data_IF_935257680500
#
_entry.id   IF_935257680500
#
_cell.length_a   1.000
_cell.length_b   1.000
_cell.length_c   1.000
_cell.angle_alpha   90.00
_cell.angle_beta   90.00
_cell.angle_gamma   90.00
#
_symmetry.space_group_name_H-M   'P 1'
#
loop_
_entity.id
_entity.type
_entity.pdbx_description
1 polymer ?
#
# COMPACT_ATOMS: atom_id res chain seq x y z
N UNK A 1 21.83 21.04 -16.98
CA UNK A 1 20.79 21.17 -17.44
C UNK A 1 19.78 19.97 -17.14
N UNK A 2 20.49 19.25 -16.87
CA UNK A 2 20.04 17.40 -16.63
C UNK A 2 18.98 17.66 -14.92
N UNK A 3 20.06 18.22 -13.97
CA UNK A 3 19.30 18.68 -12.68
C UNK A 3 17.75 19.01 -12.41
N UNK A 4 17.69 19.91 -13.49
CA UNK A 4 15.81 20.29 -13.50
C UNK A 4 15.31 19.90 -13.96
N UNK A 5 15.49 18.90 -14.77
CA UNK A 5 14.37 17.71 -15.58
C UNK A 5 14.24 17.11 -14.48
N UNK A 6 15.13 16.14 -13.68
CA UNK A 6 15.18 15.45 -12.44
C UNK A 6 14.23 15.43 -11.53
N UNK A 7 14.53 17.15 -11.19
CA UNK A 7 13.38 17.45 -10.26
C UNK A 7 12.24 17.86 -10.39
N UNK A 8 11.63 18.18 -11.39
CA UNK A 8 10.49 18.38 -12.27
C UNK A 8 10.10 17.17 -12.21
N UNK A 9 10.79 15.69 -12.98
CA UNK A 9 9.87 14.17 -12.58
C UNK A 9 9.77 13.79 -11.20
N UNK A 10 10.19 14.17 -9.99
CA UNK A 10 9.79 13.82 -9.18
C UNK A 10 9.28 14.93 -8.34
N UNK A 11 8.54 15.82 -8.74
CA UNK A 11 7.75 16.97 -8.25
C UNK A 11 6.65 15.93 -8.97
N UNK A 12 6.52 15.76 -10.50
CA UNK A 12 5.55 15.27 -10.89
C UNK A 12 5.00 13.70 -10.27
N UNK A 13 5.21 13.08 -9.57
CA UNK A 13 5.20 11.74 -9.01
C UNK A 13 5.06 12.03 -7.78
N UNK A 14 5.21 13.13 -6.40
CA UNK A 14 4.78 13.19 -5.06
C UNK A 14 3.94 14.52 -5.05
N UNK A 15 2.96 14.46 -4.75
CA UNK A 15 1.88 15.47 -4.55
C UNK A 15 2.50 15.94 -3.11
N UNK A 16 2.52 17.44 -2.92
CA UNK A 16 3.13 18.19 -1.86
C UNK A 16 2.33 17.58 -0.30
N UNK A 17 3.58 17.81 1.00
CA UNK A 17 3.50 16.40 1.89
C UNK A 17 3.19 14.68 1.74
N UNK A 18 3.29 14.20 0.26
CA UNK A 18 3.62 12.54 0.26
C UNK A 18 4.66 12.24 0.66
N UNK A 19 4.83 11.42 2.41
CA UNK A 19 5.52 10.79 2.70
C UNK A 19 5.41 8.83 2.08
N UNK A 20 4.51 8.38 1.58
CA UNK A 20 4.91 6.72 1.53
C UNK A 20 4.76 6.71 -0.37
N UNK A 21 5.65 6.10 -0.77
CA UNK A 21 6.10 5.54 -1.77
C UNK A 21 5.70 4.22 -2.16
N UNK A 22 4.86 3.80 -3.15
CA UNK A 22 4.55 2.51 -3.85
C UNK A 22 5.65 2.04 -5.19
N UNK A 23 6.24 0.57 -4.67
CA UNK A 23 7.55 -0.46 -5.61
C UNK A 23 6.39 -1.02 -6.48
N UNK A 24 6.00 -1.07 -7.66
CA UNK A 24 5.37 -1.76 -8.54
C UNK A 24 6.56 -2.86 -9.19
N UNK A 25 6.28 -3.87 -9.85
CA UNK A 25 6.51 -4.99 -10.44
C UNK A 25 8.22 -5.26 -10.00
N UNK A 26 8.19 -5.49 -8.63
CA UNK A 26 9.67 -5.64 -8.22
C UNK A 26 10.08 -7.04 -8.86
N UNK A 27 11.10 -7.60 -8.69
CA UNK A 27 11.79 -8.78 -8.83
C UNK A 27 11.10 -9.75 -8.19
N UNK A 28 10.94 -10.77 -8.42
CA UNK A 28 10.06 -11.51 -7.31
C UNK A 28 11.12 -12.07 -6.28
N UNK A 29 11.70 -12.05 -6.50
CA UNK A 29 13.36 -12.73 -5.39
C UNK A 29 13.52 -11.16 -4.18
N UNK A 30 12.90 -10.31 -4.64
CA UNK A 30 13.23 -9.26 -3.62
C UNK A 30 12.50 -9.55 -2.36
N UNK A 31 13.28 -8.77 -1.37
CA UNK A 31 12.55 -9.48 0.47
C UNK A 31 13.03 -8.29 1.14
N UNK A 32 12.40 -8.29 1.67
CA UNK A 32 12.47 -6.81 2.80
C UNK A 32 14.00 -6.84 3.28
N UNK A 33 14.62 -7.35 3.41
CA UNK A 33 16.33 -7.14 3.66
C UNK A 33 16.71 -6.44 2.82
N UNK A 34 16.70 -7.04 1.54
CA UNK A 34 17.13 -6.12 0.02
C UNK A 34 16.80 -4.79 -0.32
N UNK A 35 15.66 -4.39 -0.11
CA UNK A 35 14.92 -3.32 -0.14
C UNK A 35 15.77 -2.16 0.93
N UNK A 36 15.66 -2.96 2.67
CA UNK A 36 16.44 -1.93 3.52
C UNK A 36 18.29 -2.04 2.78
N UNK A 37 18.88 -3.06 2.22
CA UNK A 37 20.15 -2.61 1.32
C UNK A 37 19.86 -1.91 0.38
N UNK A 38 18.89 -1.68 -0.50
CA UNK A 38 18.96 -0.60 -1.43
C UNK A 38 18.70 0.91 -0.81
N UNK A 39 17.95 1.09 0.26
CA UNK A 39 17.96 2.65 1.03
C UNK A 39 19.34 2.42 1.87
N UNK A 40 19.85 1.34 2.45
CA UNK A 40 21.09 1.57 3.00
C UNK A 40 21.18 2.49 3.90
N UNK A 41 22.49 3.31 4.24
CA UNK A 41 22.99 3.95 5.64
C UNK A 41 22.04 4.94 5.53
N UNK A 42 21.97 6.28 4.60
CA UNK A 42 21.61 7.60 4.52
C UNK A 42 20.38 7.43 4.72
N UNK A 43 19.56 6.69 4.83
CA UNK A 43 17.89 5.96 4.96
C UNK A 43 17.89 5.91 6.43
N UNK A 44 18.86 4.90 6.95
CA UNK A 44 18.51 4.63 8.46
C UNK A 44 17.75 5.70 9.45
N UNK A 45 16.60 5.48 10.17
CA UNK A 45 15.85 6.50 10.85
C UNK A 45 15.21 7.17 9.74
N UNK A 46 14.97 7.40 8.77
CA UNK A 46 14.09 8.42 7.98
C UNK A 46 13.24 7.75 6.69
N UNK A 47 12.53 6.56 7.22
CA UNK A 47 11.59 5.61 7.76
C UNK A 47 11.44 5.11 8.65
N UNK A 48 9.97 4.87 8.49
CA UNK A 48 9.44 4.53 9.93
C UNK A 48 8.15 3.18 9.22
N UNK A 49 8.35 2.70 8.05
CA UNK A 49 7.24 1.58 7.62
C UNK A 49 7.74 1.36 6.13
N UNK A 50 8.08 -0.31 6.20
CA UNK A 50 8.10 -1.19 4.93
C UNK A 50 7.01 -2.45 5.22
N UNK A 51 6.11 -2.30 4.25
CA UNK A 51 5.59 -3.43 3.81
C UNK A 51 5.88 -3.98 2.65
N UNK A 52 6.32 -5.61 2.26
CA UNK A 52 6.34 -6.25 1.51
C UNK A 52 5.39 -7.34 1.13
N UNK A 53 3.95 -7.47 0.57
CA UNK A 53 2.81 -8.23 0.94
C UNK A 53 3.36 -9.35 0.16
N UNK A 54 3.79 -10.84 0.82
CA UNK A 54 3.05 -12.00 0.50
C UNK A 54 2.38 -12.31 -0.44
N UNK A 55 2.57 -13.59 -1.48
CA UNK A 55 1.39 -13.83 -2.25
C UNK A 55 0.94 -14.89 -1.62
N UNK A 56 -0.54 -15.32 -1.19
CA UNK A 56 -1.14 -15.76 -0.04
C UNK A 56 -1.83 -17.60 -0.81
N UNK A 57 -1.70 -17.27 -2.03
CA UNK A 57 -1.24 -18.56 -2.91
C UNK A 57 0.06 -19.44 -2.94
N UNK A 58 1.36 -18.28 -2.78
CA UNK A 58 2.32 -18.59 -3.34
C UNK A 58 3.06 -18.21 -2.08
N UNK A 59 3.10 -18.64 -1.14
CA UNK A 59 3.71 -18.16 0.35
C UNK A 59 5.56 -17.53 -0.17
N UNK A 60 5.95 -18.44 -0.54
CA UNK A 60 7.51 -18.22 -1.40
C UNK A 60 7.62 -16.77 -2.08
N UNK A 61 6.37 -16.41 -2.43
CA UNK A 61 6.57 -15.20 -3.43
C UNK A 61 5.89 -13.98 -3.38
N UNK A 62 6.55 -13.35 -3.56
CA UNK A 62 5.93 -11.89 -3.82
C UNK A 62 4.70 -11.19 -4.72
N UNK A 63 3.66 -10.20 -3.89
CA UNK A 63 3.22 -9.78 -5.15
C UNK A 63 3.43 -8.58 -5.63
N UNK A 64 5.02 -8.78 -6.00
CA UNK A 64 5.90 -7.62 -6.69
C UNK A 64 5.24 -6.10 -6.52
N UNK A 65 5.17 -5.93 -5.42
CA UNK A 65 4.65 -4.39 -4.81
C UNK A 65 5.33 -4.32 -3.22
N UNK A 66 5.85 -3.04 -3.25
CA UNK A 66 6.30 -2.76 -1.34
C UNK A 66 5.95 -1.53 -1.59
N UNK A 67 5.29 -0.94 -0.05
CA UNK A 67 4.92 0.13 0.47
C UNK A 67 6.23 0.73 1.20
N UNK A 68 6.24 1.60 1.36
CA UNK A 68 7.84 2.58 2.26
C UNK A 68 7.22 3.90 2.40
N UNK A 69 6.61 4.10 3.83
CA UNK A 69 6.77 5.55 4.71
C UNK A 69 7.95 6.06 4.96
N UNK A 70 8.03 6.99 4.65
CA UNK A 70 9.11 8.08 4.97
C UNK A 70 8.75 8.92 5.87
N UNK A 71 9.71 9.25 7.19
CA UNK A 71 9.27 10.22 8.28
C UNK A 71 8.58 11.75 7.78
N UNK A 72 9.76 12.00 6.29
CA UNK A 72 9.42 13.21 6.22
C UNK A 72 9.30 13.16 4.64
N UNK A 73 8.81 13.86 3.36
CA UNK A 73 8.25 14.28 2.40
C UNK A 73 9.83 14.17 1.70
N UNK A 74 10.67 14.90 1.81
CA UNK A 74 12.31 15.45 1.54
C UNK A 74 12.98 13.68 1.27
N UNK A 75 12.54 12.62 2.34
CA UNK A 75 13.65 11.48 2.05
C UNK A 75 12.52 10.71 1.41
N UNK A 76 11.47 11.04 1.13
CA UNK A 76 10.31 10.11 0.02
C UNK A 76 10.72 10.35 -1.35
N UNK A 77 11.16 11.80 -1.44
CA UNK A 77 11.73 12.03 -2.46
C UNK A 77 12.87 12.02 -3.10
N UNK A 78 13.95 11.94 -2.27
CA UNK A 78 15.08 10.96 -2.24
C UNK A 78 15.02 9.82 -2.76
N UNK A 79 14.09 8.80 -1.65
CA UNK A 79 13.81 7.63 -2.36
C UNK A 79 13.33 7.04 -3.31
N UNK A 80 12.57 8.09 -4.17
CA UNK A 80 11.88 7.98 -5.50
C UNK A 80 12.85 8.20 -6.48
N UNK A 81 14.07 8.71 -5.97
CA UNK A 81 15.44 8.81 -7.19
C UNK A 81 16.05 8.19 -7.47
N UNK A 82 16.39 7.29 -6.00
CA UNK A 82 17.23 6.32 -6.04
C UNK A 82 16.89 4.94 -6.54
N UNK A 83 15.10 4.63 -6.58
CA UNK A 83 14.55 3.75 -6.91
C UNK A 83 14.42 3.75 -8.60
N UNK A 84 13.99 4.81 -8.83
CA UNK A 84 14.02 5.40 -10.61
C UNK A 84 15.82 5.02 -10.90
N UNK A 85 16.62 5.44 -10.42
CA UNK A 85 17.92 5.26 -10.79
C UNK A 85 18.38 3.55 -10.77
N UNK A 86 18.13 3.06 -9.63
CA UNK A 86 17.94 1.71 -9.74
C UNK A 86 17.20 0.70 -10.72
N UNK A 87 16.24 0.73 -11.40
CA UNK A 87 15.71 0.99 -12.69
C UNK A 87 16.01 0.88 -13.82
N UNK A 88 17.05 1.92 -13.64
CA UNK A 88 18.04 2.16 -14.96
C UNK A 88 19.04 1.55 -14.87
N UNK A 89 20.04 1.35 -14.00
CA UNK A 89 21.38 0.83 -13.60
C UNK A 89 21.01 -0.87 -13.08
N UNK A 90 20.18 -1.10 -12.70
CA UNK A 90 20.24 -2.90 -12.36
C UNK A 90 19.18 -3.25 -13.22
N UNK A 91 19.65 -4.31 -13.84
CA UNK A 91 18.70 -5.33 -15.05
C UNK A 91 17.73 -5.67 -14.66
N UNK A 92 17.68 -6.22 -13.65
CA UNK A 92 16.62 -6.59 -12.64
C UNK A 92 15.51 -6.12 -12.20
N UNK A 93 15.91 -4.46 -11.62
CA UNK A 93 14.68 -3.97 -11.71
C UNK A 93 14.85 -2.97 -12.61
N UNK A 94 14.60 -3.41 -13.95
CA UNK A 94 14.27 -2.84 -15.71
C UNK A 94 12.34 -2.33 -15.28
N UNK A 95 12.12 -3.62 -14.71
CA UNK A 95 10.61 -3.57 -14.69
C UNK A 95 9.90 -2.63 -13.74
N UNK A 96 10.79 -2.29 -12.52
CA UNK A 96 10.46 -1.60 -11.18
C UNK A 96 9.91 -0.01 -11.66
N UNK A 97 8.81 0.58 -11.09
CA UNK A 97 8.19 1.52 -11.11
C UNK A 97 7.80 1.83 -9.61
N UNK A 98 7.96 3.16 -9.95
CA UNK A 98 8.23 3.72 -8.50
C UNK A 98 6.85 4.73 -8.52
N UNK A 99 5.65 4.93 -7.59
CA UNK A 99 4.80 5.96 -8.02
C UNK A 99 4.32 6.44 -6.49
N UNK A 100 3.47 7.05 -5.73
CA UNK A 100 2.57 7.95 -4.66
C UNK A 100 2.21 6.64 -4.57
N UNK A 101 2.10 6.25 -3.16
CA UNK A 101 1.09 5.33 -2.36
C UNK A 101 -0.12 5.98 -2.15
N UNK A 102 -1.59 5.56 -2.24
CA UNK A 102 -2.78 5.61 -1.98
C UNK A 102 -2.99 5.67 -0.46
N UNK A 103 -2.43 4.98 -0.04
CA UNK A 103 -2.83 5.58 1.67
C UNK A 103 -0.99 6.16 2.23
N UNK A 104 -1.24 7.76 2.39
CA UNK A 104 -0.34 8.31 2.76
C UNK A 104 0.27 8.16 4.71
N UNK A 105 1.51 8.26 4.55
CA UNK A 105 1.51 8.53 6.66
C UNK A 105 1.44 6.99 7.11
N UNK A 106 2.36 7.04 8.16
CA UNK A 106 2.71 5.48 9.39
C UNK A 106 1.09 5.22 9.72
N UNK A 107 0.15 6.33 10.21
CA UNK A 107 -0.99 5.68 11.26
C UNK A 107 -2.08 5.28 10.09
N UNK A 108 -2.13 5.63 8.68
CA UNK A 108 -3.12 4.90 7.97
C UNK A 108 -2.70 3.60 6.91
N UNK A 109 -1.71 4.02 6.93
CA UNK A 109 -0.84 2.53 6.31
C UNK A 109 -0.98 1.21 7.20
N UNK A 110 -0.72 1.73 8.87
CA UNK A 110 -0.99 0.56 10.11
C UNK A 110 -2.88 0.37 9.88
N UNK A 111 -3.42 0.96 10.07
CA UNK A 111 -4.90 1.19 9.79
C UNK A 111 -5.36 0.33 8.78
N UNK A 112 -4.89 0.60 7.23
CA UNK A 112 -5.24 0.20 6.55
C UNK A 112 -4.73 -1.22 6.26
N UNK A 113 -3.77 -1.62 6.55
CA UNK A 113 -3.57 -2.94 7.43
C UNK A 113 -3.90 -3.68 7.94
N UNK A 114 -4.35 -3.39 9.03
CA UNK A 114 -5.44 -3.49 10.27
C UNK A 114 -6.90 -4.36 9.45
N UNK A 115 -7.47 -2.89 8.82
CA UNK A 115 -8.57 -3.10 8.34
C UNK A 115 -8.83 -3.96 6.90
N UNK A 116 -7.81 -4.48 6.63
CA UNK A 116 -7.35 -5.36 5.45
C UNK A 116 -7.42 -7.06 5.81
N UNK A 117 -6.57 -7.28 6.87
CA UNK A 117 -5.86 -8.07 7.01
C UNK A 117 -6.16 -9.03 8.47
N UNK A 118 -6.57 -8.43 9.24
CA UNK A 118 -6.95 -8.12 10.56
C UNK A 118 -5.82 -8.40 11.61
N UNK A 119 -6.40 -8.25 12.92
CA UNK A 119 -5.42 -8.48 13.96
C UNK A 119 -4.56 -9.32 14.53
N UNK A 120 -4.70 -10.50 13.46
CA UNK A 120 -4.13 -11.87 13.81
C UNK A 120 -3.17 -12.12 12.66
N UNK A 121 -2.96 -11.39 11.74
CA UNK A 121 -1.96 -10.84 10.99
C UNK A 121 -0.64 -10.06 11.28
N UNK A 122 -0.85 -9.59 12.36
CA UNK A 122 0.23 -9.04 12.76
C UNK A 122 1.71 -9.91 13.14
N UNK A 123 1.27 -10.93 13.34
CA UNK A 123 2.33 -11.92 13.63
C UNK A 123 2.66 -12.90 12.51
N UNK A 124 2.49 -12.56 11.27
CA UNK A 124 2.88 -12.96 10.36
C UNK A 124 4.23 -12.84 10.13
N UNK A 125 5.00 -13.70 8.98
CA UNK A 125 6.04 -13.29 8.58
C UNK A 125 6.13 -12.57 7.34
N UNK A 126 4.50 -12.22 7.47
CA UNK A 126 4.69 -11.23 6.02
C UNK A 126 4.03 -9.93 6.55
N UNK A 127 4.41 -9.20 7.82
CA UNK A 127 3.91 -8.34 8.75
C UNK A 127 4.83 -7.13 8.25
N UNK A 128 3.91 -6.04 8.11
CA UNK A 128 5.08 -4.61 8.33
C UNK A 128 5.70 -4.70 9.09
N UNK A 129 7.02 -4.39 8.69
CA UNK A 129 8.08 -3.77 9.55
C UNK A 129 7.97 -2.27 9.77
N UNK A 130 8.06 -1.72 11.30
CA UNK A 130 7.93 -0.81 11.72
C UNK A 130 9.26 -0.12 12.32
N UNK A 131 9.41 1.14 12.59
CA UNK A 131 10.99 1.62 13.02
C UNK A 131 10.61 3.05 13.83
N UNK A 132 10.94 2.75 14.83
CA UNK A 132 11.28 4.55 15.43
C UNK A 132 12.36 4.48 15.21
N UNK A 133 13.09 5.33 15.03
CA UNK A 133 13.99 6.58 15.00
C UNK A 133 15.30 5.41 14.15
N UNK A 134 15.30 4.67 13.12
CA UNK A 134 15.58 3.50 12.66
C UNK A 134 16.17 2.63 13.44
N UNK A 135 14.78 2.22 14.75
CA UNK A 135 15.35 0.90 15.63
C UNK A 135 14.07 0.21 15.08
N UNK A 136 14.23 -1.00 14.65
CA UNK A 136 12.78 -2.24 14.61
C UNK A 136 12.08 -2.09 16.12
N UNK A 137 10.57 -1.51 15.56
CA UNK A 137 9.41 -1.54 16.64
C UNK A 137 8.44 -2.65 16.66
N UNK A 138 7.90 -2.79 17.54
CA UNK A 138 6.88 -3.64 17.81
C UNK A 138 5.66 -3.24 16.89
N UNK A 139 4.87 -3.80 15.94
CA UNK A 139 4.03 -3.56 15.02
C UNK A 139 2.76 -3.01 15.93
N UNK A 140 2.62 -4.02 16.88
CA UNK A 140 1.77 -4.07 18.02
C UNK A 140 1.01 -2.50 18.82
N UNK A 141 2.44 -2.37 19.18
CA UNK A 141 2.80 -1.05 20.34
C UNK A 141 2.44 -0.24 18.91
N UNK A 142 3.01 0.34 18.13
CA UNK A 142 2.94 1.10 17.23
C UNK A 142 1.26 1.54 16.80
N UNK A 143 0.91 0.11 16.16
CA UNK A 143 -0.75 0.25 15.65
C UNK A 143 -1.35 0.71 16.86
N UNK A 144 -1.41 0.57 18.36
CA UNK A 144 -1.96 0.93 19.31
C UNK A 144 -1.38 2.32 19.73
N UNK A 145 -0.35 3.08 19.34
CA UNK A 145 0.29 3.91 19.90
C UNK A 145 -0.55 5.35 18.79
N UNK A 146 -0.50 5.18 17.47
CA UNK A 146 -0.26 5.85 15.84
C UNK A 146 -1.46 5.97 15.60
N UNK A 147 -2.42 4.34 15.46
CA UNK A 147 -4.14 4.89 14.58
C UNK A 147 -4.59 5.43 15.81
N UNK A 148 -5.34 6.41 14.90
CA UNK A 148 -6.68 7.15 15.04
C UNK A 148 -8.15 7.23 14.40
N UNK A 149 -8.49 7.94 14.31
CA UNK A 149 -9.89 8.21 13.52
C UNK A 149 -9.48 8.88 12.41
N UNK A 150 -8.64 9.61 12.36
CA UNK A 150 -8.56 10.01 11.01
C UNK A 150 -7.70 9.04 10.12
N UNK A 151 -6.65 8.33 10.59
CA UNK A 151 -6.02 7.12 9.97
C UNK A 151 -6.75 6.00 9.59
N UNK A 152 -7.88 5.64 10.72
CA UNK A 152 -8.66 4.77 10.37
C UNK A 152 -9.83 4.73 9.09
N UNK A 153 -10.02 6.44 9.29
CA UNK A 153 -10.82 7.00 8.09
C UNK A 153 -9.84 7.04 6.55
N UNK A 154 -9.40 7.64 6.69
CA UNK A 154 -8.11 7.77 5.28
C UNK A 154 -7.73 6.16 4.79
N UNK A 155 -7.87 5.49 5.84
CA UNK A 155 -7.24 3.99 5.69
C UNK A 155 -8.42 3.51 4.39
N UNK A 156 -9.62 3.50 4.89
CA UNK A 156 -11.14 2.75 4.76
C UNK A 156 -11.32 3.81 2.99
N UNK A 157 -11.45 4.98 3.41
CA UNK A 157 -11.95 5.56 1.86
C UNK A 157 -10.83 4.61 0.88
N UNK A 158 -9.68 4.61 0.70
CA UNK A 158 -8.99 3.93 -0.04
C UNK A 158 -9.73 2.08 -0.51
N UNK A 159 -9.76 1.59 0.65
CA UNK A 159 -10.88 0.33 0.37
C UNK A 159 -11.64 0.35 0.13
N UNK A 160 -12.15 1.63 0.12
CA UNK A 160 -13.68 1.73 -0.53
C UNK A 160 -13.38 1.52 -2.09
N UNK A 161 -12.71 2.72 -2.20
CA UNK A 161 -12.65 3.00 -4.35
C UNK A 161 -11.42 1.90 -4.33
N UNK A 162 -10.80 0.76 -3.83
CA UNK A 162 -10.41 -0.60 -4.75
C UNK A 162 -11.49 -1.53 -4.78
N UNK A 163 -12.27 -1.65 -3.75
CA UNK A 163 -13.70 -2.50 -3.90
C UNK A 163 -14.49 -2.21 -4.74
N UNK A 164 -14.92 -0.95 -5.27
CA UNK A 164 -15.43 -0.56 -6.71
C UNK A 164 -15.17 -1.15 -7.71
N UNK A 165 -16.33 -1.52 -7.93
CA UNK A 165 -16.08 -2.29 -9.42
C UNK A 165 -15.60 -1.25 -10.75
N UNK A 166 -14.30 -1.45 -10.90
CA UNK A 166 -13.57 -0.63 -12.16
C UNK A 166 -14.80 -0.24 -13.32
N UNK A 167 -15.28 0.57 -13.49
CA UNK A 167 -16.27 0.93 -14.68
C UNK A 167 -15.56 0.30 -16.10
N UNK A 168 -15.70 -0.79 -16.33
CA UNK A 168 -15.27 -1.15 -17.63
C UNK A 168 -15.39 0.09 -18.57
N UNK A 169 -14.52 1.02 -19.29
CA UNK A 169 -14.55 1.66 -20.45
C UNK A 169 -15.63 1.12 -21.31
N UNK A 170 -16.48 1.49 -21.88
CA UNK A 170 -17.69 1.00 -23.12
C UNK A 170 -16.59 1.22 -23.99
N UNK A 171 -15.46 0.83 -24.56
CA UNK A 171 -14.38 1.03 -25.46
C UNK A 171 -14.20 -0.26 -26.15
N UNK A 172 -15.18 -1.52 -25.78
CA UNK A 172 -14.90 -2.97 -26.39
C UNK A 172 -16.28 -3.41 -26.57
N UNK A 173 -17.06 -2.45 -27.79
CA UNK A 173 -17.85 -3.40 -28.85
C UNK A 173 -17.66 -4.64 -28.67
N UNK A 174 -18.77 -5.80 -27.88
CA UNK A 174 -18.14 -7.18 -28.06
C UNK A 174 -19.32 -7.50 -29.29
N UNK A 175 -19.42 -8.29 -29.92
CA UNK A 175 -20.64 -8.82 -30.87
C UNK A 175 -21.90 -9.37 -30.05
N UNK A 176 -23.22 -9.27 -30.58
CA UNK A 176 -24.43 -9.87 -29.93
C UNK A 176 -24.54 -11.37 -29.40
N UNK A 177 -24.17 -11.82 -28.61
CA UNK A 177 -24.27 -13.69 -28.64
C UNK A 177 -24.00 -13.92 -27.32
N UNK A 178 -24.20 -13.30 -26.36
CA UNK A 178 -23.42 -13.97 -25.23
C UNK A 178 -24.67 -14.38 -23.85
N UNK A 179 -25.84 -14.87 -23.22
CA UNK A 179 -26.28 -15.16 -22.51
C UNK A 179 -26.42 -13.92 -20.96
N UNK A 180 -27.38 -13.47 -20.83
CA UNK A 180 -27.71 -12.74 -19.75
C UNK A 180 -27.77 -13.86 -18.30
N UNK A 181 -26.49 -13.89 -17.91
CA UNK A 181 -26.39 -14.05 -16.70
C UNK A 181 -26.98 -13.26 -15.76
N UNK A 182 -27.84 -13.46 -14.46
CA UNK A 182 -28.33 -12.53 -13.37
C UNK A 182 -27.17 -12.15 -12.38
N UNK A 183 -26.41 -11.07 -12.48
CA UNK A 183 -25.58 -10.44 -11.67
C UNK A 183 -26.47 -9.69 -10.84
N UNK A 184 -26.04 -9.95 -9.45
CA UNK A 184 -26.49 -10.15 -8.03
C UNK A 184 -26.08 -7.95 -8.26
N UNK A 185 -26.58 -7.34 -8.07
CA UNK A 185 -26.40 -5.55 -8.11
C UNK A 185 -25.93 -5.78 -6.33
N UNK A 186 -24.61 -5.66 -6.05
CA UNK A 186 -24.09 -4.97 -4.84
C UNK A 186 -24.45 -4.15 -4.90
N UNK A 187 -25.65 -3.32 -3.51
CA UNK A 187 -25.21 -2.30 -3.35
C UNK A 187 -24.12 -1.53 -2.24
N UNK A 188 -23.47 -0.64 -2.87
CA UNK A 188 -22.59 -0.17 -1.60
C UNK A 188 -23.07 0.12 0.22
N UNK A 189 -22.25 -0.43 0.49
CA UNK A 189 -22.31 -0.10 2.20
C UNK A 189 -22.70 1.40 2.33
N UNK A 190 -23.65 2.42 2.30
CA UNK A 190 -23.17 3.70 3.17
C UNK A 190 -22.40 4.51 4.43
N UNK A 191 -21.31 4.49 4.58
CA UNK A 191 -21.21 4.50 5.63
C UNK A 191 -21.28 5.78 6.67
N UNK A 192 -22.21 6.14 7.38
CA UNK A 192 -22.64 7.53 8.31
C UNK A 192 -21.06 8.32 8.31
N UNK A 193 -20.72 9.37 8.30
CA UNK A 193 -19.38 10.10 8.92
C UNK A 193 -19.14 10.27 10.26
N UNK A 194 -19.66 9.65 10.94
CA UNK A 194 -19.45 9.78 12.72
C UNK A 194 -19.61 8.39 13.22
N UNK A 195 -19.03 7.43 12.60
CA UNK A 195 -19.43 6.17 13.27
C UNK A 195 -18.29 5.87 14.44
N UNK A 196 -18.91 5.32 15.43
CA UNK A 196 -18.29 5.39 16.77
C UNK A 196 -17.08 4.21 16.57
N UNK A 197 -15.94 4.23 17.66
CA UNK A 197 -14.80 2.70 17.18
C UNK A 197 -15.59 1.62 17.67
N UNK A 198 -16.52 1.42 18.12
CA UNK A 198 -17.54 0.14 18.11
C UNK A 198 -17.60 -0.39 17.12
N UNK A 199 -18.57 0.66 15.79
CA UNK A 199 -19.30 0.69 15.30
C UNK A 199 -18.15 0.23 13.81
N UNK A 200 -17.35 0.34 13.99
CA UNK A 200 -15.95 0.73 13.00
C UNK A 200 -15.78 -1.10 13.30
N UNK A 201 -15.14 -1.73 14.48
CA UNK A 201 -14.91 -2.71 14.44
C UNK A 201 -15.75 -3.54 14.41
N UNK A 202 -16.93 -3.48 14.43
CA UNK A 202 -18.62 -4.54 13.70
C UNK A 202 -18.67 -4.28 12.24
N UNK A 203 -18.08 -3.19 11.95
CA UNK A 203 -17.87 -2.59 10.46
C UNK A 203 -17.26 -3.69 9.54
N UNK A 204 -15.76 -3.85 10.50
CA UNK A 204 -14.60 -4.35 10.00
C UNK A 204 -14.72 -6.43 10.42
N UNK A 205 -15.67 -6.32 10.71
CA UNK A 205 -15.99 -7.63 11.28
C UNK A 205 -16.90 -8.31 10.02
N UNK A 206 -17.79 -7.44 10.03
CA UNK A 206 -19.34 -7.24 9.25
C UNK A 206 -18.70 -7.51 7.70
N UNK A 207 -17.70 -6.71 7.40
CA UNK A 207 -16.39 -6.46 6.03
C UNK A 207 -15.59 -8.37 5.85
N UNK A 208 -14.82 -8.40 6.77
CA UNK A 208 -14.06 -9.80 6.62
C UNK A 208 -15.60 -11.10 6.70
N UNK A 209 -16.60 -11.20 7.83
CA UNK A 209 -17.93 -12.24 6.91
C UNK A 209 -18.19 -11.93 5.56
N UNK A 210 -18.59 -10.65 5.34
CA UNK A 210 -19.23 -10.76 3.89
C UNK A 210 -18.08 -10.87 2.59
N UNK A 211 -16.70 -10.62 2.86
CA UNK A 211 -15.78 -11.08 1.61
C UNK A 211 -14.77 -11.85 1.81
N UNK A 212 -14.85 -12.50 3.01
CA UNK A 212 -13.84 -13.09 3.46
C UNK A 212 -12.36 -12.33 3.20
N UNK A 213 -11.00 -12.91 3.66
CA UNK A 213 -9.79 -12.23 3.94
C UNK A 213 -9.66 -11.59 2.34
N UNK A 214 -9.40 -10.57 1.53
CA UNK A 214 -9.49 -10.24 0.33
C UNK A 214 -8.37 -10.43 0.10
N UNK A 215 -8.48 -11.71 -0.58
CA UNK A 215 -7.41 -12.48 -1.14
C UNK A 215 -7.24 -11.55 -2.60
N UNK A 216 -5.95 -10.72 -3.06
CA UNK A 216 -5.87 -10.14 -4.13
C UNK A 216 -6.23 -11.18 -5.34
N UNK A 217 -7.29 -10.96 -5.82
CA UNK A 217 -7.36 -10.81 -6.96
C UNK A 217 -7.27 -10.13 -8.07
N UNK A 218 -6.18 -9.95 -8.59
CA UNK A 218 -5.02 -9.28 -9.71
C UNK A 218 -5.48 -10.20 -10.90
#
# INVERSE_FOLDING_TARGET
MQENTRQAVVEQILEEGATTIMLRSLPASTTTSSLMTMLGLPFVGFYDFLYLPQCSRQPNRIVEMAFINFVDQSFARLAVQLFQEASTMIQSWSRTRVSQARVQGLAPNLAYFLLRFGEGAMLGPDAPLVFVNGVPASLQDQCAAQINEYAIRSAWLVIQEETQPRQRDMRSQRLPGDRAGVRDKVEPILVAPNLREDELLDLARRHEERFGFAIFRL
#
